data_IF_350752289498
#
_entry.id   IF_350752289498
#
_cell.length_a   1.000
_cell.length_b   1.000
_cell.length_c   1.000
_cell.angle_alpha   90.00
_cell.angle_beta   90.00
_cell.angle_gamma   90.00
#
_symmetry.space_group_name_H-M   'P 1'
#
loop_
_entity.id
_entity.type
_entity.pdbx_description
1 polymer ?
#
# COMPACT_ATOMS: atom_id res chain seq x y z
N UNK A 1 9.86 15.25 -18.27
CA UNK A 1 9.59 15.77 -17.00
C UNK A 1 11.25 15.39 -16.52
N UNK A 2 11.84 15.88 -15.81
CA UNK A 2 12.08 14.81 -14.43
C UNK A 2 11.76 14.74 -13.11
N UNK A 3 11.66 13.28 -12.89
CA UNK A 3 10.85 13.24 -11.79
C UNK A 3 11.99 12.67 -10.80
N UNK A 4 11.43 12.67 -9.44
CA UNK A 4 13.03 12.53 -8.60
C UNK A 4 11.67 11.70 -7.22
N UNK A 5 11.64 10.11 -7.39
CA UNK A 5 11.37 9.37 -6.48
C UNK A 5 11.62 9.20 -5.30
N UNK A 6 10.94 9.15 -3.85
CA UNK A 6 12.02 9.12 -2.65
C UNK A 6 10.84 8.09 -1.78
N UNK A 7 11.82 6.96 -1.09
CA UNK A 7 11.13 6.29 -0.58
C UNK A 7 11.98 5.86 0.64
N UNK A 8 11.68 4.43 1.19
CA UNK A 8 12.23 4.17 2.22
C UNK A 8 13.21 2.67 1.97
N UNK A 9 12.17 1.66 1.54
CA UNK A 9 13.08 0.47 1.21
C UNK A 9 12.71 0.18 -0.51
N UNK A 10 14.06 -0.36 -1.18
CA UNK A 10 13.20 -0.70 -2.66
C UNK A 10 13.77 -2.05 -2.30
N UNK A 11 14.38 -2.72 -2.04
CA UNK A 11 14.52 -4.38 -1.85
C UNK A 11 13.60 -5.41 -1.49
N UNK A 12 12.54 -4.72 -0.16
CA UNK A 12 11.81 -5.04 0.38
C UNK A 12 10.48 -5.95 -0.43
N UNK A 13 9.85 -6.57 -0.33
CA UNK A 13 9.02 -7.18 -0.98
C UNK A 13 7.52 -5.85 -0.45
N UNK A 14 6.64 -5.77 -1.36
CA UNK A 14 5.74 -5.07 -1.14
C UNK A 14 4.69 -4.26 -2.13
N UNK A 15 3.77 -3.48 -2.22
CA UNK A 15 2.87 -3.31 -2.94
C UNK A 15 3.36 -1.80 -3.55
N UNK A 16 4.66 -1.01 -2.43
CA UNK A 16 4.68 0.63 -2.93
C UNK A 16 6.32 -0.26 -3.76
N UNK A 17 7.05 -1.20 -3.66
CA UNK A 17 7.91 -1.49 -4.35
C UNK A 17 7.44 -1.88 -5.76
N UNK A 18 6.15 -2.57 -5.98
CA UNK A 18 5.71 -3.08 -7.28
C UNK A 18 5.70 -1.91 -7.95
N UNK A 19 4.81 -0.90 -7.08
CA UNK A 19 4.73 -0.06 -8.37
C UNK A 19 5.63 1.49 -8.61
N UNK A 20 6.75 1.08 -7.88
CA UNK A 20 8.16 1.70 -7.63
C UNK A 20 9.14 0.71 -9.24
N UNK A 21 8.66 -0.55 -9.00
CA UNK A 21 9.47 -1.30 -9.95
C UNK A 21 8.35 -0.86 -11.84
N UNK A 22 7.45 -0.53 -11.18
CA UNK A 22 6.10 0.03 -12.92
C UNK A 22 6.68 1.58 -13.38
N UNK A 23 6.77 2.25 -12.38
CA UNK A 23 7.84 3.72 -12.86
C UNK A 23 8.91 3.42 -13.46
N UNK A 24 9.80 2.78 -12.86
CA UNK A 24 10.99 2.28 -13.52
C UNK A 24 11.39 1.72 -14.56
N UNK A 25 10.11 1.20 -14.97
CA UNK A 25 10.13 0.20 -17.03
C UNK A 25 9.50 1.16 -17.45
N UNK A 26 8.56 2.21 -16.76
CA UNK A 26 7.74 2.92 -17.52
C UNK A 26 7.95 4.55 -17.60
N UNK A 27 8.79 5.14 -16.21
CA UNK A 27 8.70 6.62 -17.05
C UNK A 27 10.11 7.15 -18.12
N UNK A 28 10.97 6.04 -18.35
CA UNK A 28 11.91 6.69 -19.68
C UNK A 28 11.10 6.43 -21.23
N UNK A 29 10.34 5.28 -20.94
CA UNK A 29 9.41 5.08 -21.81
C UNK A 29 8.54 5.90 -22.53
N UNK A 30 7.85 6.86 -20.89
CA UNK A 30 7.04 7.94 -21.34
C UNK A 30 7.22 9.30 -21.24
N UNK A 31 8.64 9.53 -21.86
CA UNK A 31 9.64 10.94 -22.27
C UNK A 31 9.82 11.30 -20.77
N UNK A 32 9.94 10.84 -19.72
CA UNK A 32 10.35 11.12 -18.30
C UNK A 32 11.87 10.98 -17.94
N UNK A 33 12.63 11.80 -17.15
CA UNK A 33 13.99 11.46 -16.50
C UNK A 33 13.61 10.96 -15.17
N UNK A 34 13.40 9.73 -14.86
CA UNK A 34 13.28 9.18 -13.59
C UNK A 34 14.93 9.28 -13.00
N UNK A 35 14.89 9.90 -11.25
CA UNK A 35 15.58 9.31 -10.50
C UNK A 35 15.11 8.55 -9.14
N UNK A 36 15.50 7.97 -8.92
CA UNK A 36 14.70 7.03 -7.35
C UNK A 36 16.00 7.14 -6.29
N UNK A 37 16.14 7.28 -5.57
CA UNK A 37 16.17 7.42 -4.17
C UNK A 37 15.41 6.77 -2.90
N UNK A 38 16.53 5.88 -2.22
CA UNK A 38 16.01 5.39 -1.50
C UNK A 38 16.90 5.37 0.36
N UNK A 39 16.25 5.75 1.47
CA UNK A 39 16.49 6.29 2.49
C UNK A 39 17.12 5.22 3.52
N UNK A 40 16.86 4.03 3.22
CA UNK A 40 17.27 3.03 4.31
C UNK A 40 17.91 2.24 3.39
N UNK A 41 18.42 2.16 2.12
CA UNK A 41 19.14 1.31 0.87
C UNK A 41 20.49 1.94 1.28
N UNK A 42 21.94 0.73 0.84
CA UNK A 42 22.95 1.29 0.84
C UNK A 42 23.34 1.42 -0.77
N UNK A 43 24.42 2.55 -1.21
CA UNK A 43 24.33 2.82 -2.55
C UNK A 43 25.14 2.37 -3.56
N UNK A 44 24.67 0.55 -3.39
CA UNK A 44 25.07 -0.47 -4.40
C UNK A 44 24.13 -0.99 -5.63
N UNK A 45 22.86 0.19 -5.90
CA UNK A 45 22.89 -0.46 -7.59
C UNK A 45 23.67 -0.12 -8.33
N UNK A 46 23.36 -1.09 -9.25
CA UNK A 46 23.61 -1.86 -10.64
C UNK A 46 22.92 0.04 -11.35
N UNK A 47 21.61 0.08 -11.17
CA UNK A 47 21.05 1.36 -11.50
C UNK A 47 21.56 2.56 -11.88
N UNK A 48 22.01 3.38 -12.54
CA UNK A 48 22.81 4.36 -12.59
C UNK A 48 21.68 5.25 -12.29
N UNK A 49 20.18 5.44 -12.49
CA UNK A 49 19.64 6.54 -11.70
C UNK A 49 18.95 5.84 -10.62
N UNK A 50 19.13 5.12 -9.76
CA UNK A 50 19.09 4.72 -8.44
C UNK A 50 20.02 5.40 -7.45
N UNK A 51 19.62 5.64 -6.35
CA UNK A 51 21.03 5.95 -5.01
C UNK A 51 20.56 5.38 -4.10
N UNK A 52 21.11 4.95 -2.99
CA UNK A 52 20.90 4.40 -1.74
C UNK A 52 21.49 5.53 -1.10
N UNK A 53 20.66 6.00 0.00
CA UNK A 53 21.31 7.30 1.13
C UNK A 53 21.96 6.59 2.43
N UNK A 54 21.68 4.95 2.95
CA UNK A 54 22.49 4.03 3.83
C UNK A 54 22.34 4.72 5.18
N UNK A 55 20.62 5.66 4.98
CA UNK A 55 20.59 5.32 6.02
C UNK A 55 19.83 4.45 7.30
N UNK A 56 20.47 4.81 8.52
CA UNK A 56 19.97 3.73 9.44
C UNK A 56 19.50 4.15 10.96
N UNK A 57 19.39 3.14 11.94
CA UNK A 57 18.54 4.10 13.74
C UNK A 57 20.05 4.42 14.42
N UNK A 58 20.82 4.28 14.13
CA UNK A 58 22.31 4.65 14.42
C UNK A 58 22.24 6.58 14.01
N UNK A 59 22.24 6.70 13.06
CA UNK A 59 22.19 8.23 12.58
C UNK A 59 21.14 8.40 13.07
N UNK A 60 21.78 10.22 13.02
CA UNK A 60 21.05 11.08 13.96
C UNK A 60 20.03 11.90 12.56
N UNK A 61 19.14 12.91 12.92
CA UNK A 61 18.83 13.49 11.80
C UNK A 61 19.85 14.30 11.14
N UNK A 62 20.79 15.18 11.97
CA UNK A 62 21.92 16.16 11.17
C UNK A 62 22.52 15.33 10.25
N UNK A 63 23.27 14.02 10.61
CA UNK A 63 23.63 13.05 9.85
C UNK A 63 23.04 12.50 8.85
N UNK A 64 21.98 12.11 8.77
CA UNK A 64 20.78 12.14 7.75
C UNK A 64 20.55 13.17 6.53
N UNK A 65 20.67 14.27 7.38
CA UNK A 65 20.35 15.51 6.30
C UNK A 65 21.64 15.92 5.45
N UNK A 66 22.98 15.90 6.59
CA UNK A 66 24.08 15.96 5.72
C UNK A 66 24.57 14.63 4.83
N UNK A 67 24.05 13.58 4.41
CA UNK A 67 24.17 12.46 3.78
C UNK A 67 23.32 13.17 2.48
N UNK A 68 22.00 13.45 3.08
CA UNK A 68 21.03 13.73 1.98
C UNK A 68 21.57 15.24 1.25
N UNK A 69 21.96 16.21 1.63
CA UNK A 69 22.21 17.14 0.82
C UNK A 69 23.37 16.91 -0.14
N UNK A 70 24.30 15.87 0.07
CA UNK A 70 25.53 15.34 -0.90
C UNK A 70 24.64 14.67 -2.06
N UNK A 71 23.11 14.65 -2.32
CA UNK A 71 22.51 13.66 -3.05
C UNK A 71 21.32 14.83 -3.89
N UNK A 72 21.24 15.87 -2.95
CA UNK A 72 20.04 16.88 -3.43
C UNK A 72 19.87 17.19 -4.93
N UNK A 73 21.28 17.08 -5.78
CA UNK A 73 21.29 17.48 -7.05
C UNK A 73 20.68 16.70 -7.78
N UNK A 74 20.16 15.36 -7.46
CA UNK A 74 18.87 14.62 -7.91
C UNK A 74 17.41 15.33 -8.29
N UNK A 75 17.08 16.31 -7.35
CA UNK A 75 15.84 16.52 -7.24
C UNK A 75 15.77 18.02 -7.86
N UNK A 76 17.10 18.75 -8.28
CA UNK A 76 17.19 19.96 -8.94
C UNK A 76 16.27 20.01 -10.35
N UNK A 77 15.27 21.18 -10.36
CA UNK A 77 13.82 21.34 -11.31
C UNK A 77 13.44 19.97 -11.51
N UNK A 78 13.79 18.93 -10.80
CA UNK A 78 12.19 18.01 -10.88
C UNK A 78 10.70 18.07 -9.79
N UNK A 79 9.76 17.34 -10.61
CA UNK A 79 9.26 17.34 -9.70
C UNK A 79 9.25 15.86 -8.73
N UNK A 80 9.80 16.19 -6.90
CA UNK A 80 9.67 15.19 -6.05
C UNK A 80 8.13 14.07 -5.85
N UNK A 81 8.13 13.13 -6.04
CA UNK A 81 7.58 12.11 -6.15
C UNK A 81 7.91 11.42 -4.57
N UNK A 82 7.15 11.90 -3.26
CA UNK A 82 7.72 11.59 -2.03
C UNK A 82 6.54 10.53 -1.48
N UNK A 83 6.85 9.17 -1.77
CA UNK A 83 6.16 7.94 -1.25
C UNK A 83 6.03 8.14 0.30
N UNK A 84 4.61 7.95 0.40
CA UNK A 84 3.99 7.74 1.53
C UNK A 84 4.92 9.25 2.92
N UNK A 85 5.83 9.84 1.75
CA UNK A 85 6.24 11.37 3.02
C UNK A 85 6.94 11.06 3.96
N UNK A 86 7.72 9.99 4.07
CA UNK A 86 8.76 9.82 4.84
C UNK A 86 9.23 10.77 4.81
N UNK A 87 10.50 11.41 6.26
CA UNK A 87 11.18 12.31 5.87
C UNK A 87 10.84 13.94 5.45
N UNK A 88 10.17 14.33 5.06
CA UNK A 88 9.74 15.24 4.51
C UNK A 88 10.01 16.72 5.46
N UNK A 89 9.90 16.31 6.95
CA UNK A 89 9.12 17.14 7.88
C UNK A 89 11.13 17.76 8.07
N UNK A 90 12.04 16.99 8.20
CA UNK A 90 13.63 17.08 7.82
C UNK A 90 14.37 17.19 6.98
N UNK A 91 13.49 16.90 5.68
CA UNK A 91 14.50 16.70 4.32
C UNK A 91 13.95 18.25 3.57
N UNK A 92 12.50 18.36 3.49
CA UNK A 92 12.16 19.17 1.80
C UNK A 92 12.92 20.18 1.74
N UNK A 93 13.62 20.67 3.15
CA UNK A 93 14.32 22.39 2.88
C UNK A 93 15.71 22.28 2.29
N UNK A 94 15.73 20.76 2.04
CA UNK A 94 16.99 20.21 1.00
C UNK A 94 16.83 19.80 -0.20
N UNK A 95 15.83 19.26 -0.58
CA UNK A 95 14.89 19.56 -2.10
C UNK A 95 14.52 20.49 -2.45
N UNK A 96 15.68 20.30 -4.03
CA UNK A 96 15.68 21.77 -4.69
C UNK A 96 14.48 21.29 -5.47
N UNK A 97 13.68 20.73 -5.67
CA UNK A 97 12.63 19.99 -6.19
C UNK A 97 11.77 21.78 -6.74
N UNK A 98 11.32 21.73 -7.94
CA UNK A 98 10.53 23.03 -8.32
C UNK A 98 8.76 22.15 -7.88
N UNK A 99 8.45 21.16 -7.53
CA UNK A 99 7.58 20.85 -6.35
C UNK A 99 7.51 19.60 -5.76
N UNK A 100 6.39 19.48 -5.00
CA UNK A 100 6.75 17.96 -4.28
C UNK A 100 5.45 17.35 -4.18
N UNK A 101 4.93 16.03 -4.68
CA UNK A 101 3.44 15.07 -4.50
C UNK A 101 4.08 14.11 -3.64
N UNK A 102 3.30 14.03 -2.90
CA UNK A 102 3.11 12.99 -1.95
C UNK A 102 2.49 11.92 -3.04
N UNK A 103 2.89 10.35 -2.55
CA UNK A 103 1.91 9.44 -3.19
C UNK A 103 1.88 8.71 -1.95
N UNK A 104 0.53 9.13 -1.32
CA UNK A 104 0.10 7.85 -0.46
C UNK A 104 -0.56 6.26 -0.69
N UNK A 105 0.02 5.62 -0.09
CA UNK A 105 0.17 4.17 -0.39
C UNK A 105 -0.33 2.82 0.54
N UNK A 106 -0.85 3.72 1.96
CA UNK A 106 -1.47 2.60 2.89
C UNK A 106 -1.74 4.07 3.85
N UNK A 107 -2.81 3.43 4.65
CA UNK A 107 -3.46 4.06 6.16
C UNK A 107 -2.09 3.42 6.99
N UNK A 108 -1.75 4.00 8.15
CA UNK A 108 -1.30 3.71 9.36
C UNK A 108 -1.58 4.12 10.48
N UNK A 109 -1.81 3.38 11.81
CA UNK A 109 -1.76 4.10 13.07
C UNK A 109 -1.01 5.23 13.01
N UNK A 110 -1.45 6.51 13.29
CA UNK A 110 -1.00 7.99 13.59
C UNK A 110 -0.64 8.38 12.30
N UNK A 111 -1.26 7.86 10.80
CA UNK A 111 -0.80 8.44 9.88
C UNK A 111 -2.00 10.16 9.98
N UNK A 112 -2.96 10.63 10.46
CA UNK A 112 -3.66 11.88 10.55
C UNK A 112 -2.70 12.89 11.16
N UNK A 113 -2.06 12.96 12.44
CA UNK A 113 -0.85 13.69 13.16
C UNK A 113 0.01 14.00 12.41
N UNK A 114 0.57 12.91 11.10
CA UNK A 114 1.78 12.67 10.49
C UNK A 114 1.25 13.46 9.15
N UNK A 115 0.13 13.35 8.58
CA UNK A 115 -0.29 14.61 7.33
C UNK A 115 -0.90 15.98 8.08
N UNK A 116 -0.79 16.12 9.49
CA UNK A 116 -0.48 17.50 9.99
C UNK A 116 0.67 18.08 9.72
N UNK A 117 1.18 17.07 9.94
CA UNK A 117 3.12 17.93 9.75
C UNK A 117 3.74 18.19 8.33
N UNK A 118 2.59 17.47 7.66
CA UNK A 118 2.91 18.24 5.71
C UNK A 118 2.28 19.57 5.66
N UNK A 119 1.79 20.09 6.31
CA UNK A 119 1.17 21.21 5.61
C UNK A 119 2.00 22.33 5.21
N UNK A 120 2.13 22.76 4.09
CA UNK A 120 2.99 23.39 3.30
C UNK A 120 4.28 22.98 3.14
N UNK A 121 4.55 21.63 3.40
CA UNK A 121 5.21 20.71 2.65
C UNK A 121 5.35 19.98 1.18
N UNK A 122 3.77 20.01 0.90
CA UNK A 122 3.66 19.29 -0.21
C UNK A 122 2.53 20.09 -1.63
N UNK A 123 2.82 20.15 -2.49
CA UNK A 123 2.29 20.89 -3.72
C UNK A 123 0.86 20.02 -4.12
N UNK A 124 0.73 18.99 -3.70
CA UNK A 124 -0.06 17.91 -4.03
C UNK A 124 0.22 16.22 -3.75
N UNK A 125 -1.14 15.91 -3.57
CA UNK A 125 -0.95 14.50 -3.00
C UNK A 125 -2.03 13.65 -3.22
N UNK A 126 -1.81 12.59 -4.14
CA UNK A 126 -2.06 11.69 -4.97
C UNK A 126 -2.53 10.28 -3.65
N UNK A 127 -3.29 9.76 -3.87
CA UNK A 127 -3.86 8.44 -2.97
C UNK A 127 -4.91 7.67 -3.34
N UNK A 128 -4.27 6.18 -2.86
CA UNK A 128 -4.86 4.94 -3.58
C UNK A 128 -6.29 4.45 -3.64
N UNK A 129 -6.54 4.75 -2.70
CA UNK A 129 -7.90 4.47 -2.07
C UNK A 129 -8.86 6.07 -1.51
N UNK A 130 -10.25 5.93 -1.97
CA UNK A 130 -11.49 7.03 -1.58
C UNK A 130 -10.94 7.55 0.01
N UNK A 131 -10.92 6.29 1.09
CA UNK A 131 -10.32 6.71 2.53
C UNK A 131 -9.37 7.19 2.78
N UNK A 132 -8.67 7.43 1.91
CA UNK A 132 -6.92 8.12 2.29
C UNK A 132 -7.18 9.64 1.51
N UNK A 133 -8.31 9.40 0.41
CA UNK A 133 -8.37 11.14 -0.34
C UNK A 133 -9.33 11.86 0.54
N UNK A 134 -10.50 11.13 1.67
CA UNK A 134 -10.90 11.56 2.38
C UNK A 134 -9.83 11.97 3.87
N UNK A 135 -8.91 11.21 4.54
CA UNK A 135 -8.42 11.47 5.10
C UNK A 135 -7.46 12.71 4.93
N UNK A 136 -6.46 12.76 3.95
CA UNK A 136 -6.09 13.76 3.33
C UNK A 136 -6.66 14.97 3.16
N UNK A 137 -7.74 15.14 2.60
CA UNK A 137 -8.61 16.35 2.40
C UNK A 137 -8.76 16.40 4.25
N UNK A 138 -8.71 16.36 5.05
CA UNK A 138 -9.33 16.41 6.15
C UNK A 138 -8.22 17.33 6.56
N UNK A 139 -6.67 16.50 6.44
CA UNK A 139 -5.77 17.04 7.26
C UNK A 139 -5.21 18.54 6.39
N UNK A 140 -5.03 18.28 5.13
CA UNK A 140 -4.32 19.28 4.07
C UNK A 140 -5.68 19.68 3.61
N UNK A 141 -6.62 21.20 4.06
CA UNK A 141 -7.76 21.29 3.41
C UNK A 141 -6.99 22.31 2.14
N UNK A 142 -6.10 22.91 2.08
CA UNK A 142 -5.70 24.18 1.31
C UNK A 142 -5.14 23.87 0.03
N UNK A 143 -4.71 22.08 -0.09
CA UNK A 143 -4.47 21.20 -1.08
C UNK A 143 -5.88 20.94 -1.69
N UNK A 144 -7.20 20.33 -1.06
CA UNK A 144 -8.19 20.08 -1.00
C UNK A 144 -9.01 21.02 -1.99
N UNK A 145 -9.06 22.39 -1.46
CA UNK A 145 -9.78 23.37 -1.83
C UNK A 145 -9.07 23.98 -3.07
N UNK A 146 -7.72 23.75 -3.55
CA UNK A 146 -7.15 24.06 -4.40
C UNK A 146 -6.90 22.76 -5.67
N UNK A 147 -7.94 21.86 -5.44
CA UNK A 147 -7.78 20.14 -6.18
C UNK A 147 -6.74 19.91 -6.66
N UNK A 148 -6.01 19.80 -5.18
CA UNK A 148 -4.59 18.96 -5.31
C UNK A 148 -4.35 18.01 -4.58
N UNK A 149 -5.54 17.15 -4.50
CA UNK A 149 -5.88 16.02 -4.14
C UNK A 149 -6.97 14.86 -4.68
N UNK A 150 -6.11 14.16 -5.23
CA UNK A 150 -6.06 12.89 -6.70
C UNK A 150 -6.46 11.70 -6.39
N UNK A 151 -7.14 10.81 -6.43
CA UNK A 151 -7.38 9.33 -6.43
C UNK A 151 -6.47 8.83 -7.29
N UNK A 152 -5.32 7.85 -7.47
CA UNK A 152 -5.01 6.88 -8.09
C UNK A 152 -4.63 5.88 -7.80
N UNK A 153 -5.98 5.15 -7.93
CA UNK A 153 -5.62 2.97 -7.38
C UNK A 153 -4.64 2.90 -8.56
N UNK A 154 -3.98 1.71 -7.59
CA UNK A 154 -2.99 0.88 -8.23
C UNK A 154 -2.91 0.61 -9.47
N UNK A 155 -2.30 0.47 -10.93
CA UNK A 155 -2.34 -0.75 -11.65
C UNK A 155 -2.38 -2.00 -11.40
N UNK A 156 -2.93 -2.79 -12.13
CA UNK A 156 -3.31 -4.04 -11.34
C UNK A 156 -2.66 -5.38 -13.05
N UNK A 157 -1.78 -6.10 -12.86
CA UNK A 157 -2.18 -7.15 -13.85
C UNK A 157 -2.90 -8.11 -13.92
N UNK A 158 -4.23 -8.24 -14.67
CA UNK A 158 -5.39 -8.98 -14.47
C UNK A 158 -4.84 -9.87 -15.60
N UNK A 159 -5.40 -10.97 -14.89
CA UNK A 159 -5.38 -12.46 -16.07
C UNK A 159 -5.87 -12.23 -17.62
N UNK A 160 -6.41 -12.56 -18.53
CA UNK A 160 -6.72 -11.99 -19.74
C UNK A 160 -7.90 -13.14 -20.38
N UNK A 161 -7.85 -13.63 -18.94
CA UNK A 161 -9.26 -15.27 -18.99
C UNK A 161 -9.58 -15.01 -17.73
N UNK A 162 -11.08 -15.22 -17.42
CA UNK A 162 -10.94 -15.60 -16.23
C UNK A 162 -11.16 -17.78 -16.00
N UNK A 163 -10.66 -18.00 -15.10
CA UNK A 163 -10.38 -19.55 -15.27
C UNK A 163 -11.84 -19.78 -14.76
N UNK A 164 -12.01 -21.43 -15.79
CA UNK A 164 -13.24 -21.68 -15.62
C UNK A 164 -13.34 -22.35 -13.81
N UNK A 165 -14.08 -22.20 -13.19
CA UNK A 165 -14.57 -22.99 -11.52
C UNK A 165 -15.73 -23.66 -11.68
N UNK A 166 -14.98 -24.92 -10.57
CA UNK A 166 -16.33 -25.71 -10.10
C UNK A 166 -17.18 -25.01 -9.35
N UNK A 167 -18.56 -25.56 -9.51
CA UNK A 167 -19.77 -24.86 -8.57
C UNK A 167 -19.34 -25.03 -6.93
N UNK A 168 -19.59 -23.89 -6.11
CA UNK A 168 -18.90 -24.51 -4.69
C UNK A 168 -19.55 -25.42 -3.78
N UNK A 169 -20.65 -25.51 -3.91
CA UNK A 169 -21.78 -26.38 -3.23
C UNK A 169 -21.15 -27.63 -3.11
N UNK A 170 -20.95 -28.63 -2.17
CA UNK A 170 -20.27 -29.61 -1.46
C UNK A 170 -19.61 -29.80 -1.60
N UNK A 171 -18.19 -28.77 -1.91
CA UNK A 171 -16.59 -29.07 -2.02
C UNK A 171 -16.10 -28.13 -0.40
N UNK A 172 -14.80 -28.42 -0.38
CA UNK A 172 -14.27 -27.59 0.13
C UNK A 172 -13.59 -26.50 -0.14
N UNK A 173 -14.08 -25.13 0.13
CA UNK A 173 -13.75 -24.11 -0.64
C UNK A 173 -12.84 -24.00 0.24
N UNK A 174 -11.62 -23.25 -0.86
CA UNK A 174 -10.22 -22.57 -0.36
C UNK A 174 -10.12 -20.86 -0.71
N UNK A 175 -9.55 -20.86 0.62
CA UNK A 175 -9.37 -19.32 1.20
C UNK A 175 -8.07 -18.39 1.20
N UNK A 176 -7.94 -17.65 0.33
CA UNK A 176 -6.17 -17.50 -0.09
C UNK A 176 -6.32 -15.93 0.62
N UNK A 177 -5.19 -16.44 1.38
CA UNK A 177 -4.66 -14.65 2.10
C UNK A 177 -2.74 -14.49 1.42
N UNK A 178 -3.02 -13.44 1.18
CA UNK A 178 -1.61 -12.74 0.44
C UNK A 178 -0.82 -11.79 1.46
N UNK A 179 0.37 -12.20 2.01
CA UNK A 179 1.43 -11.09 2.67
C UNK A 179 2.54 -11.56 3.14
N UNK A 180 2.75 -10.78 3.74
CA UNK A 180 4.24 -10.36 4.78
C UNK A 180 3.49 -11.32 6.54
N UNK A 181 4.14 -12.41 6.67
CA UNK A 181 3.49 -12.88 8.05
C UNK A 181 4.24 -12.29 8.91
N UNK A 182 3.58 -11.25 9.42
CA UNK A 182 4.32 -10.48 10.58
C UNK A 182 2.87 -9.85 11.86
N UNK A 183 3.08 -9.03 12.45
CA UNK A 183 2.17 -9.24 13.62
C UNK A 183 1.83 -7.23 13.13
N UNK A 184 2.68 -6.56 12.93
CA UNK A 184 2.81 -5.14 13.36
C UNK A 184 1.45 -4.35 12.33
N UNK A 185 1.25 -4.94 11.24
CA UNK A 185 0.07 -4.41 10.14
C UNK A 185 -1.00 -5.55 9.41
N UNK A 186 -0.15 -6.99 9.06
CA UNK A 186 -0.75 -7.97 8.74
C UNK A 186 -1.65 -8.89 9.78
N UNK A 187 -1.21 -8.70 10.83
CA UNK A 187 -1.79 -9.07 11.51
C UNK A 187 -1.81 -10.79 11.75
N UNK A 188 -1.59 -11.39 11.27
CA UNK A 188 -1.44 -12.87 10.93
C UNK A 188 -1.66 -13.56 12.05
N UNK A 189 -1.94 -13.33 13.38
CA UNK A 189 -2.21 -13.84 14.50
C UNK A 189 -3.51 -13.97 15.12
N UNK A 190 -4.74 -13.49 14.32
CA UNK A 190 -6.05 -13.34 13.75
C UNK A 190 -6.30 -14.31 12.88
N UNK A 191 -5.43 -15.35 12.36
CA UNK A 191 -5.96 -16.39 11.05
C UNK A 191 -6.49 -17.34 11.64
N UNK A 192 -5.82 -17.71 13.32
CA UNK A 192 -6.70 -19.08 14.22
C UNK A 192 -8.18 -18.65 14.31
N UNK A 193 -8.59 -17.29 15.02
CA UNK A 193 -9.30 -16.86 15.42
C UNK A 193 -10.34 -17.20 14.28
N UNK A 194 -10.15 -16.72 13.03
CA UNK A 194 -10.78 -16.84 12.24
C UNK A 194 -11.38 -18.40 11.57
N UNK A 195 -10.25 -19.39 11.04
CA UNK A 195 -10.21 -20.78 11.49
C UNK A 195 -11.56 -21.31 12.51
N UNK A 196 -11.16 -21.02 13.40
CA UNK A 196 -12.40 -21.98 14.38
C UNK A 196 -13.24 -21.03 14.14
N UNK A 197 -13.95 -19.81 13.99
CA UNK A 197 -15.18 -19.55 13.46
C UNK A 197 -15.77 -20.11 12.07
N UNK A 198 -14.67 -20.31 11.21
CA UNK A 198 -15.27 -20.91 10.44
C UNK A 198 -15.62 -22.41 10.66
N UNK A 199 -14.94 -23.18 11.27
CA UNK A 199 -15.51 -24.58 11.59
C UNK A 199 -16.21 -24.55 12.81
N UNK A 200 -16.28 -23.72 13.46
CA UNK A 200 -17.47 -23.60 14.52
C UNK A 200 -18.97 -23.10 13.62
N UNK A 201 -19.12 -22.77 12.36
CA UNK A 201 -20.04 -22.43 11.33
C UNK A 201 -20.46 -23.57 10.75
N UNK A 202 -19.48 -24.80 10.78
CA UNK A 202 -19.85 -26.06 9.71
C UNK A 202 -19.32 -25.78 8.49
N UNK A 203 -18.05 -24.66 8.04
CA UNK A 203 -17.82 -24.20 6.77
C UNK A 203 -16.99 -25.07 6.63
N UNK A 204 -17.14 -26.35 5.32
CA UNK A 204 -15.68 -27.19 4.80
C UNK A 204 -14.65 -26.48 4.23
N UNK A 205 -13.82 -25.83 4.57
CA UNK A 205 -12.64 -24.91 4.18
C UNK A 205 -11.24 -24.99 4.29
N UNK A 206 -10.17 -25.11 3.30
CA UNK A 206 -8.35 -24.66 2.97
C UNK A 206 -7.81 -23.19 3.29
N UNK A 207 -7.10 -23.32 3.76
CA UNK A 207 -6.45 -21.90 4.06
C UNK A 207 -5.26 -21.62 2.61
N UNK A 208 -4.96 -21.28 2.39
CA UNK A 208 -3.92 -21.19 1.42
C UNK A 208 -2.83 -20.12 1.38
N UNK A 209 -1.67 -19.59 2.00
CA UNK A 209 -1.42 -18.51 2.08
C UNK A 209 -0.07 -18.25 1.58
N UNK A 210 0.13 -17.31 0.78
CA UNK A 210 1.41 -16.57 0.17
C UNK A 210 1.81 -15.61 1.00
N UNK A 211 3.23 -16.06 0.73
CA UNK A 211 4.37 -14.99 1.33
C UNK A 211 4.98 -15.85 2.18
N UNK A 212 5.75 -15.21 3.34
CA UNK A 212 6.91 -15.54 4.42
C UNK A 212 6.70 -14.31 5.89
N UNK A 213 7.17 -14.36 6.53
CA UNK A 213 7.66 -13.33 7.63
C UNK A 213 7.98 -14.85 8.73
N UNK A 214 8.34 -13.72 9.89
CA UNK A 214 8.96 -13.57 11.34
C UNK A 214 7.65 -14.72 11.99
N UNK A 215 6.34 -14.27 11.50
CA UNK A 215 5.14 -15.17 12.38
C UNK A 215 5.18 -16.40 11.71
N UNK A 216 5.72 -17.11 10.56
CA UNK A 216 5.20 -18.22 9.52
C UNK A 216 5.75 -19.51 10.81
N UNK A 217 6.56 -19.75 11.59
CA UNK A 217 6.77 -21.00 11.92
C UNK A 217 5.97 -20.98 13.20
N UNK A 218 5.18 -19.97 13.58
CA UNK A 218 3.86 -19.60 15.62
C UNK A 218 2.62 -20.05 14.17
N UNK A 219 2.65 -19.45 13.24
CA UNK A 219 0.77 -19.93 12.04
C UNK A 219 1.21 -21.08 11.83
N UNK A 220 2.25 -21.88 11.60
CA UNK A 220 2.41 -23.45 11.82
C UNK A 220 1.47 -24.06 12.70
N UNK A 221 1.99 -23.75 13.63
CA UNK A 221 1.59 -24.42 14.88
C UNK A 221 0.00 -24.23 15.25
N UNK A 222 -0.14 -22.97 15.11
CA UNK A 222 -1.59 -22.53 15.58
C UNK A 222 -2.79 -22.75 14.18
N UNK A 223 -2.63 -22.63 13.43
CA UNK A 223 -3.42 -23.28 11.96
C UNK A 223 -3.66 -24.74 11.88
N UNK A 224 -4.50 -25.38 11.73
CA UNK A 224 -5.18 -26.55 11.40
C UNK A 224 -3.89 -27.16 10.22
N UNK A 225 -3.30 -28.37 10.79
CA UNK A 225 -2.18 -28.59 9.10
C UNK A 225 -2.87 -29.79 8.35
N UNK A 226 -4.11 -30.24 8.35
CA UNK A 226 -4.78 -30.55 7.55
C UNK A 226 -5.69 -29.57 6.32
N UNK A 227 -5.77 -28.35 6.77
CA UNK A 227 -6.75 -27.41 6.11
C UNK A 227 -6.12 -26.47 6.01
N UNK A 228 -4.71 -26.28 5.91
CA UNK A 228 -3.28 -25.03 5.66
C UNK A 228 -2.33 -25.43 4.99
N UNK A 229 -2.02 -24.99 3.60
CA UNK A 229 -1.16 -24.53 3.04
C UNK A 229 -0.14 -23.60 2.84
N UNK A 230 1.02 -23.78 3.15
CA UNK A 230 1.80 -22.29 3.15
C UNK A 230 2.92 -22.85 2.30
N UNK A 231 2.67 -21.81 1.04
CA UNK A 231 2.92 -21.84 -0.58
C UNK A 231 4.23 -20.88 0.15
N UNK A 232 4.85 -20.58 0.74
CA UNK A 232 5.86 -19.48 0.96
C UNK A 232 5.86 -18.36 -0.23
N UNK A 233 6.86 -17.68 -0.61
CA UNK A 233 7.60 -16.66 -1.56
C UNK A 233 7.11 -17.63 -2.87
N UNK A 234 6.28 -17.24 -4.20
CA UNK A 234 6.43 -17.61 -5.26
C UNK A 234 6.36 -16.89 -6.47
N UNK A 235 7.41 -16.75 -7.80
CA UNK A 235 7.56 -16.35 -8.64
C UNK A 235 6.00 -15.42 -9.40
N UNK A 236 6.46 -14.83 -9.98
CA UNK A 236 5.11 -14.15 -11.08
C UNK A 236 3.96 -15.30 -11.60
N UNK A 237 4.80 -16.40 -12.15
CA UNK A 237 3.95 -17.21 -12.63
C UNK A 237 3.02 -18.54 -11.39
N UNK A 238 4.32 -19.00 -10.66
CA UNK A 238 3.42 -19.47 -9.54
C UNK A 238 2.41 -18.91 -8.51
N UNK A 239 2.88 -17.82 -8.51
CA UNK A 239 1.78 -16.68 -7.67
C UNK A 239 0.38 -16.85 -8.40
N UNK A 240 0.31 -16.61 -9.51
CA UNK A 240 -0.48 -17.13 -10.37
C UNK A 240 -1.50 -18.11 -10.61
N UNK A 241 -0.92 -19.26 -10.59
CA UNK A 241 -1.01 -20.30 -10.43
C UNK A 241 -1.71 -20.93 -9.02
N UNK A 242 -1.30 -20.29 -8.21
CA UNK A 242 -2.14 -20.56 -6.58
C UNK A 242 -3.37 -19.73 -6.74
N UNK A 243 -2.93 -18.32 -6.98
CA UNK A 243 -4.11 -17.30 -6.57
C UNK A 243 -5.20 -17.88 -7.75
N UNK A 244 -5.58 -18.11 -8.81
CA UNK A 244 -6.33 -18.68 -9.81
C UNK A 244 -7.43 -19.58 -9.24
N UNK A 245 -7.03 -20.45 -8.44
CA UNK A 245 -7.32 -21.60 -7.58
C UNK A 245 -8.32 -21.08 -6.74
N UNK A 246 -8.12 -20.02 -5.82
CA UNK A 246 -9.16 -19.56 -4.53
C UNK A 246 -10.27 -19.29 -5.28
N UNK A 247 -11.15 -19.93 -4.09
CA UNK A 247 -12.60 -19.44 -4.33
C UNK A 247 -12.71 -17.84 -3.65
N UNK A 248 -12.25 -18.19 -2.67
CA UNK A 248 -11.95 -16.33 -1.89
C UNK A 248 -10.76 -15.69 -1.56
N UNK A 249 -10.66 -14.67 -1.10
CA UNK A 249 -9.65 -14.05 -0.74
C UNK A 249 -9.70 -13.09 0.46
N UNK A 250 -9.14 -13.26 1.66
CA UNK A 250 -9.27 -12.34 3.00
C UNK A 250 -8.28 -11.74 3.34
N UNK A 251 -8.06 -10.87 4.63
CA UNK A 251 -7.59 -10.07 5.04
C UNK A 251 -7.64 -9.85 6.84
N UNK A 252 -6.93 -9.69 7.66
CA UNK A 252 -7.13 -9.71 9.03
C UNK A 252 -6.14 -8.51 9.73
N UNK A 253 -5.66 -7.91 8.23
CA UNK A 253 -4.98 -6.85 8.67
C UNK A 253 -5.43 -5.25 9.64
N UNK A 254 -4.42 -4.15 10.23
CA UNK A 254 -5.41 -3.57 10.88
C UNK A 254 -5.70 -2.38 9.76
N UNK A 255 -4.65 -2.15 9.04
CA UNK A 255 -4.86 -1.41 7.89
C UNK A 255 -3.93 -1.47 6.34
N UNK A 256 -4.72 -1.12 5.68
CA UNK A 256 -4.23 -1.11 4.32
C UNK A 256 -4.65 0.21 3.47
N UNK A 257 -3.92 0.50 2.40
CA UNK A 257 -4.11 1.55 1.63
C UNK A 257 -5.32 0.79 0.56
N UNK A 258 -4.82 0.46 -0.61
CA UNK A 258 -5.06 -0.57 -1.54
C UNK A 258 -4.38 -1.91 -1.47
N UNK A 259 -5.15 -2.48 -1.00
CA UNK A 259 -4.53 -3.76 -1.09
C UNK A 259 -3.85 -4.67 -2.83
N UNK A 260 -2.89 -4.43 -3.42
CA UNK A 260 -3.02 -5.17 -5.10
C UNK A 260 -3.31 -6.32 -4.66
N UNK A 261 -2.83 -7.47 -4.09
CA UNK A 261 -3.55 -8.90 -4.31
C UNK A 261 -4.68 -9.35 -3.98
N UNK A 262 -5.50 -8.74 -3.24
CA UNK A 262 -6.61 -8.18 -3.66
C UNK A 262 -7.09 -8.04 -4.88
N UNK A 263 -7.34 -7.26 -5.88
CA UNK A 263 -7.52 -6.44 -6.82
C UNK A 263 -7.05 -7.78 -7.86
N UNK A 264 -6.04 -8.45 -8.08
CA UNK A 264 -5.22 -9.41 -8.43
C UNK A 264 -6.03 -10.60 -8.33
N UNK A 265 -6.19 -10.85 -7.12
CA UNK A 265 -8.14 -12.27 -7.16
C UNK A 265 -8.59 -11.55 -7.62
N UNK A 266 -9.41 -10.33 -7.52
CA UNK A 266 -10.55 -9.72 -8.61
C UNK A 266 -10.63 -10.12 -9.73
N UNK A 267 -9.32 -10.20 -10.35
CA UNK A 267 -9.15 -10.39 -11.74
C UNK A 267 -9.18 -11.55 -12.27
N UNK A 268 -8.44 -12.79 -11.43
CA UNK A 268 -8.74 -13.85 -11.31
C UNK A 268 -10.49 -14.43 -10.96
N UNK A 269 -11.30 -13.22 -10.65
CA UNK A 269 -12.96 -13.72 -10.55
C UNK A 269 -12.65 -14.22 -8.86
N UNK A 270 -11.73 -14.24 -8.21
CA UNK A 270 -11.47 -14.46 -6.35
C UNK A 270 -12.76 -13.89 -5.67
N UNK A 271 -13.56 -13.89 -5.08
CA UNK A 271 -14.48 -13.06 -4.17
C UNK A 271 -13.39 -12.72 -3.00
N UNK A 272 -13.79 -11.89 -2.07
CA UNK A 272 -13.33 -10.84 -1.34
C UNK A 272 -14.42 -11.85 0.07
N UNK A 273 -13.77 -11.53 1.08
CA UNK A 273 -13.76 -11.97 2.85
C UNK A 273 -13.37 -10.72 3.52
N UNK A 274 -13.70 -9.51 3.67
CA UNK A 274 -12.81 -8.48 3.81
C UNK A 274 -13.64 -7.83 5.35
N UNK A 275 -12.62 -7.53 6.19
CA UNK A 275 -12.62 -6.83 7.32
C UNK A 275 -13.32 -5.28 7.01
N UNK A 276 -14.23 -4.51 7.70
CA UNK A 276 -14.68 -3.19 7.62
C UNK A 276 -13.42 -2.43 8.42
N UNK A 277 -12.11 -1.99 7.91
CA UNK A 277 -11.29 -0.88 8.32
C UNK A 277 -10.85 0.05 7.87
N UNK A 278 -11.93 0.43 6.71
CA UNK A 278 -11.35 2.15 6.24
C UNK A 278 -10.38 2.14 5.28
N UNK A 279 -10.47 0.86 4.23
CA UNK A 279 -9.13 0.83 3.36
C UNK A 279 -9.81 0.65 2.23
N UNK A 280 -9.02 0.90 0.84
CA UNK A 280 -9.31 0.33 -0.34
C UNK A 280 -10.13 -1.21 -0.66
N UNK A 281 -9.46 -2.05 0.32
CA UNK A 281 -9.64 -3.08 0.76
C UNK A 281 -11.37 -3.87 0.61
N UNK A 282 -12.19 -2.94 1.59
CA UNK A 282 -13.07 -3.21 1.91
C UNK A 282 -14.24 -1.72 0.95
N UNK A 283 -13.74 -0.91 0.51
CA UNK A 283 -14.69 -0.59 -0.07
C UNK A 283 -14.80 -0.86 -1.75
N UNK A 284 -13.82 -1.25 -2.11
CA UNK A 284 -13.98 -2.43 -3.66
C UNK A 284 -14.91 -3.86 -2.80
N UNK A 285 -15.06 -3.97 -1.97
CA UNK A 285 -15.51 -5.50 -1.68
C UNK A 285 -16.91 -4.99 -1.49
N UNK A 286 -17.11 -3.82 -1.06
CA UNK A 286 -18.54 -2.94 -0.34
C UNK A 286 -19.07 -3.02 -1.95
N UNK A 287 -18.31 -2.67 -3.20
CA UNK A 287 -19.31 -2.79 -4.20
C UNK A 287 -19.89 -3.78 -5.06
N UNK A 288 -19.53 -4.64 -4.47
CA UNK A 288 -20.21 -6.51 -4.97
C UNK A 288 -20.90 -6.53 -3.79
N UNK A 289 -21.20 -5.98 -2.55
CA UNK A 289 -22.35 -6.30 -1.90
C UNK A 289 -22.19 -6.38 -0.39
N UNK A 290 -22.65 -6.15 0.65
CA UNK A 290 -22.58 -5.23 2.18
C UNK A 290 -22.53 -7.08 2.67
N UNK A 291 -22.34 -8.51 2.06
CA UNK A 291 -21.75 -9.61 2.49
C UNK A 291 -20.64 -10.07 2.60
N UNK A 292 -19.71 -9.35 1.45
CA UNK A 292 -18.58 -9.19 1.39
C UNK A 292 -17.54 -8.52 2.17
N UNK A 293 -17.97 -8.16 3.01
CA UNK A 293 -17.07 -6.92 4.23
C UNK A 293 -18.04 -7.55 5.55
N UNK A 294 -17.22 -7.75 6.56
CA UNK A 294 -17.50 -7.69 7.83
C UNK A 294 -16.80 -7.02 8.68
N UNK A 295 -17.37 -6.42 10.01
CA UNK A 295 -16.96 -5.87 11.03
C UNK A 295 -15.62 -6.20 11.61
N UNK A 296 -14.90 -5.82 11.48
CA UNK A 296 -13.60 -5.54 12.26
C UNK A 296 -13.06 -6.63 13.09
N UNK A 297 -12.50 -7.70 12.97
CA UNK A 297 -12.38 -8.24 14.49
C UNK A 297 -13.41 -9.66 14.93
N UNK A 298 -15.07 -9.44 13.82
CA UNK A 298 -16.08 -10.04 14.48
C UNK A 298 -15.89 -11.53 13.39
N UNK A 299 -15.18 -12.55 13.91
CA UNK A 299 -14.94 -13.39 13.29
C UNK A 299 -16.03 -14.34 13.13
N UNK A 300 -16.96 -14.35 13.78
CA UNK A 300 -18.45 -14.35 13.98
C UNK A 300 -19.38 -13.81 12.88
N UNK A 301 -19.42 -13.11 12.66
CA UNK A 301 -19.87 -12.59 11.69
C UNK A 301 -19.36 -12.46 10.13
N UNK A 302 -17.83 -12.66 9.98
CA UNK A 302 -17.26 -13.41 8.61
C UNK A 302 -17.66 -14.92 7.99
N UNK A 303 -17.89 -15.63 9.41
CA UNK A 303 -17.91 -17.13 9.06
C UNK A 303 -19.69 -16.64 8.80
N UNK A 304 -20.43 -16.51 9.00
CA UNK A 304 -21.76 -15.87 8.99
C UNK A 304 -22.46 -15.56 7.73
N UNK A 305 -21.79 -14.49 7.39
CA UNK A 305 -21.38 -14.19 5.86
C UNK A 305 -21.29 -14.95 4.81
N UNK A 306 -19.82 -15.64 5.01
CA UNK A 306 -19.26 -16.72 4.02
C UNK A 306 -20.50 -17.65 3.95
N UNK A 307 -21.18 -18.43 4.47
CA UNK A 307 -22.19 -19.16 4.98
C UNK A 307 -23.02 -18.61 4.51
N UNK A 308 -23.63 -17.86 4.01
CA UNK A 308 -24.84 -17.14 3.25
C UNK A 308 -24.70 -16.61 1.96
N UNK A 309 -23.22 -16.41 1.56
CA UNK A 309 -22.82 -16.55 0.92
C UNK A 309 -23.11 -18.05 -0.34
N UNK A 310 -22.38 -18.75 0.28
CA UNK A 310 -22.13 -20.46 0.11
C UNK A 310 -23.52 -21.23 -0.28
N UNK A 311 -24.91 -20.43 0.19
CA UNK A 311 -25.94 -20.74 0.45
C UNK A 311 -27.00 -20.16 -0.97
N UNK A 312 -26.16 -19.41 -1.58
CA UNK A 312 -26.25 -18.72 -2.83
C UNK A 312 -26.72 -19.34 -4.28
N UNK A 313 -27.71 -19.56 -4.91
CA UNK A 313 -27.53 -20.17 -6.01
C UNK A 313 -26.37 -20.10 -7.21
N UNK A 314 -25.80 -20.91 -7.55
CA UNK A 314 -23.69 -20.68 -8.16
C UNK A 314 -24.11 -19.74 -9.79
N UNK A 315 -25.38 -19.37 -10.05
CA UNK A 315 -25.57 -18.46 -10.88
C UNK A 315 -25.15 -16.69 -10.51
N UNK A 316 -25.78 -16.49 -9.03
CA UNK A 316 -25.40 -15.33 -8.16
C UNK A 316 -24.08 -15.16 -7.55
N UNK A 317 -23.14 -16.77 -7.75
CA UNK A 317 -22.41 -16.79 -7.31
C UNK A 317 -20.91 -15.92 -8.51
N UNK A 318 -21.40 -16.77 -9.82
CA UNK A 318 -21.10 -16.69 -11.09
C UNK A 318 -21.28 -14.87 -11.20
N UNK A 319 -22.14 -14.53 -11.07
CA UNK A 319 -22.30 -12.85 -11.53
C UNK A 319 -21.67 -11.96 -10.22
N UNK A 320 -21.34 -12.36 -8.98
CA UNK A 320 -20.34 -11.76 -7.65
C UNK A 320 -18.96 -11.96 -8.49
N UNK A 321 -18.57 -12.85 -9.17
CA UNK A 321 -17.42 -13.09 -9.61
C UNK A 321 -16.92 -12.14 -10.70
N UNK A 322 -17.94 -11.92 -12.15
CA UNK A 322 -17.73 -11.43 -12.96
C UNK A 322 -17.84 -9.95 -13.21
N UNK A 323 -18.63 -9.89 -12.39
CA UNK A 323 -18.64 -8.50 -11.58
C UNK A 323 -16.99 -7.65 -10.46
N UNK A 324 -17.05 -8.71 -9.79
CA UNK A 324 -15.08 -8.62 -9.09
C UNK A 324 -14.07 -8.48 -10.27
N UNK A 325 -14.13 -9.09 -11.12
CA UNK A 325 -13.57 -9.29 -12.30
C UNK A 325 -13.53 -7.40 -13.09
N UNK A 326 -14.77 -7.16 -13.37
CA UNK A 326 -15.01 -5.80 -13.93
C UNK A 326 -14.56 -4.71 -12.81
N UNK A 327 -14.76 -4.50 -11.98
CA UNK A 327 -14.29 -3.78 -11.17
C UNK A 327 -12.50 -3.18 -11.34
N UNK A 328 -11.68 -4.61 -12.17
CA UNK A 328 -10.09 -4.02 -11.98
C UNK A 328 -10.05 -3.83 -13.27
N UNK A 329 -11.07 -3.70 -14.23
CA UNK A 329 -10.79 -2.88 -15.52
C UNK A 329 -10.69 -0.99 -15.27
N UNK A 330 -11.00 -0.75 -14.20
CA UNK A 330 -10.60 0.63 -13.46
C UNK A 330 -8.85 0.65 -13.73
N UNK A 331 -8.44 -0.41 -13.64
CA UNK A 331 -6.68 -0.54 -12.89
C UNK A 331 -5.90 -0.73 -13.43
N UNK A 332 -5.97 -0.22 -15.26
CA UNK A 332 -5.05 -0.37 -16.23
C UNK A 332 -3.69 0.37 -15.77
N UNK A 333 -2.57 -0.17 -16.16
CA UNK A 333 -1.41 0.69 -16.37
C UNK A 333 -1.45 1.72 -17.12
N UNK A 334 -1.91 1.84 -18.03
CA UNK A 334 -2.31 2.85 -19.30
C UNK A 334 -2.94 4.27 -18.54
N UNK A 335 -4.11 4.21 -18.00
CA UNK A 335 -4.89 4.72 -16.98
C UNK A 335 -4.13 5.37 -15.34
N UNK A 336 -3.25 4.36 -15.02
CA UNK A 336 -2.49 4.96 -14.02
C UNK A 336 -2.00 6.29 -14.61
N UNK A 337 -1.11 5.59 -15.58
CA UNK A 337 -0.19 6.66 -16.17
C UNK A 337 -0.33 7.72 -16.62
N UNK A 338 -1.46 7.94 -17.71
CA UNK A 338 -2.21 9.13 -17.76
C UNK A 338 -2.44 10.11 -16.63
N UNK A 339 -3.13 9.33 -15.85
CA UNK A 339 -3.79 10.52 -14.62
C UNK A 339 -2.64 10.71 -13.27
N UNK A 340 -1.42 10.12 -13.89
CA UNK A 340 -0.37 10.45 -13.01
C UNK A 340 0.20 11.40 -13.91
N UNK A 341 0.32 11.41 -14.80
CA UNK A 341 1.53 11.95 -15.44
C UNK A 341 0.48 13.52 -15.81
N UNK A 342 -0.82 13.45 -16.02
CA UNK A 342 -1.78 14.86 -16.23
C UNK A 342 -1.85 16.06 -14.26
N UNK A 343 -1.61 15.00 -13.74
CA UNK A 343 -1.72 15.52 -12.31
C UNK A 343 -0.47 15.84 -12.14
N UNK A 344 0.78 15.20 -11.96
CA UNK A 344 2.26 15.40 -11.83
C UNK A 344 2.66 16.93 -12.64
N UNK A 345 2.41 16.95 -14.23
CA UNK A 345 2.21 17.89 -15.18
C UNK A 345 0.89 19.04 -14.55
N UNK A 346 0.24 18.92 -14.03
CA UNK A 346 -0.61 20.48 -13.80
C UNK A 346 -0.07 20.67 -12.85
N UNK A 347 0.62 19.86 -11.47
CA UNK A 347 1.13 20.63 -10.47
C UNK A 347 2.86 21.26 -10.47
N UNK A 348 3.11 20.83 -11.75
CA UNK A 348 4.75 21.44 -12.20
C UNK A 348 4.26 22.60 -12.61
N UNK A 349 3.31 23.17 -13.49
CA UNK A 349 3.23 24.30 -14.07
C UNK A 349 1.98 25.41 -13.40
N UNK A 350 1.31 25.36 -12.18
CA UNK A 350 0.41 26.23 -11.10
C UNK A 350 1.42 26.70 -10.09
N UNK A 351 0.93 27.81 -9.43
CA UNK A 351 1.98 28.01 -8.51
C UNK A 351 1.45 27.27 -7.22
N UNK A 352 2.42 27.84 -6.95
CA UNK A 352 2.15 26.73 -5.31
C UNK A 352 1.13 27.54 -4.28
N UNK A 353 0.55 26.35 -3.73
CA UNK A 353 -0.43 26.62 -2.76
C UNK A 353 0.26 28.18 -1.32
N UNK A 354 1.00 27.56 -1.32
CA UNK A 354 2.01 28.68 -0.03
C UNK A 354 2.79 29.10 -0.70
N UNK A 355 2.86 30.05 -1.14
CA UNK A 355 3.95 31.86 -1.75
C UNK A 355 5.13 31.84 -0.68
N UNK A 356 5.39 30.93 0.33
CA UNK A 356 6.74 30.91 1.12
C UNK A 356 7.60 30.13 0.95
N UNK A 357 8.75 30.35 0.61
CA UNK A 357 9.74 29.37 0.27
C UNK A 357 9.68 28.91 1.72
N UNK A 358 9.91 27.44 1.58
CA UNK A 358 10.10 26.54 2.45
C UNK A 358 11.57 26.63 3.48
N UNK A 359 10.74 27.60 4.83
CA UNK A 359 11.95 28.06 5.40
C UNK A 359 13.12 27.12 5.79
N UNK A 360 14.01 27.56 5.72
CA UNK A 360 15.46 26.51 6.01
C UNK A 360 14.74 25.78 7.90
N UNK A 361 14.76 24.55 7.69
CA UNK A 361 14.13 24.13 9.16
C UNK A 361 15.52 24.43 10.26
N UNK A 362 14.99 24.73 11.54
CA UNK A 362 15.71 24.78 12.44
C UNK A 362 16.01 23.47 13.00
N UNK A 363 17.48 23.73 13.90
CA UNK A 363 18.16 22.96 14.13
C UNK A 363 17.76 22.64 15.94
N UNK A 364 17.44 21.80 16.13
CA UNK A 364 16.88 20.95 17.26
C UNK A 364 17.96 20.43 18.28
N UNK A 365 18.21 20.31 18.92
CA UNK A 365 18.85 19.29 20.36
C UNK A 365 19.07 18.41 19.96
N UNK A 366 17.45 17.44 19.37
CA UNK A 366 17.05 15.99 18.94
C UNK A 366 17.82 15.80 18.21
N UNK A 367 18.17 16.59 17.37
CA UNK A 367 18.64 16.34 15.43
C UNK A 367 19.80 15.77 16.12
N UNK A 368 20.34 15.39 17.25
CA UNK A 368 21.96 15.29 17.52
C UNK A 368 21.49 13.36 18.25
N UNK A 369 20.31 13.00 18.62
CA UNK A 369 20.28 12.08 18.92
C UNK A 369 20.19 10.90 18.24
N UNK A 370 20.66 9.15 18.23
CA UNK A 370 19.95 8.76 17.24
C UNK A 370 18.93 8.50 16.62
N UNK A 371 18.48 8.42 15.88
CA UNK A 371 17.01 8.00 15.07
C UNK A 371 16.12 6.59 15.79
N UNK A 372 16.73 5.70 15.79
CA UNK A 372 15.99 4.46 16.74
C UNK A 372 15.99 4.55 17.91
N UNK A 373 16.61 5.84 18.72
CA UNK A 373 16.45 6.07 19.82
C UNK A 373 15.26 7.16 19.99
N UNK A 374 15.36 7.81 19.03
CA UNK A 374 14.05 8.99 19.05
C UNK A 374 12.64 8.19 18.53
N UNK A 375 12.99 7.52 17.73
CA UNK A 375 11.25 6.71 17.33
C UNK A 375 10.66 5.76 18.95
N UNK A 376 11.61 5.20 19.59
CA UNK A 376 11.46 4.36 20.90
C UNK A 376 11.10 5.38 21.51
N UNK A 377 11.91 6.55 21.96
CA UNK A 377 11.56 7.16 22.97
C UNK A 377 9.84 8.32 22.92
N UNK A 378 9.97 8.42 21.61
CA UNK A 378 9.13 9.23 21.00
C UNK A 378 8.36 8.99 19.36
N UNK A 379 7.59 8.11 19.55
CA UNK A 379 7.30 7.07 18.39
C UNK A 379 6.61 8.39 17.63
N UNK A 380 5.63 9.11 17.86
CA UNK A 380 5.36 10.09 16.91
C UNK A 380 5.92 11.67 16.90
N UNK A 381 7.17 11.81 17.95
CA UNK A 381 8.22 12.81 17.75
C UNK A 381 8.80 13.18 16.82
N UNK A 382 9.28 12.34 15.97
CA UNK A 382 10.34 12.51 14.79
C UNK A 382 8.73 13.02 13.85
N UNK A 383 7.56 13.12 13.88
CA UNK A 383 6.84 13.28 12.91
C UNK A 383 6.31 14.77 13.62
N UNK A 384 6.58 15.20 14.09
CA UNK A 384 5.95 17.02 14.70
C UNK A 384 6.85 17.63 14.97
N UNK A 385 6.28 18.69 13.83
CA UNK A 385 7.19 20.27 13.91
C UNK A 385 6.70 20.45 15.08
N UNK A 386 7.49 21.19 16.06
CA UNK A 386 7.42 21.58 17.32
C UNK A 386 6.80 22.67 16.97
N UNK A 387 5.78 23.29 17.51
CA UNK A 387 5.02 24.38 17.23
C UNK A 387 5.92 25.36 18.07
#
# INVERSE_FOLDING_TARGET
MRLSHFFTYYRTLGGVQSVLKRHHAADVKRGHEPAFLFAFESDDFAEPNFTGLGFGGAHSISSMRARFANHSSRFTDSVAICHNMWGLQFLADLMPAKRRVGLLHSDWTGLRPFLETQRGLLDGVLCVSNALVELVSSCLPDLTKSNRVKLIPYPVDGLTAMPERAPLAGRTVVIGWVGRMQTEQKRVERLPGLAKALESAGIDFRFELLGDGPRQAWLEQQLPSDRTVFHGRKSADEYWAVLRRWDFITSVSDYEGLPISMLEAFSAGVLPICPAIGSGGDEYSAELGDEFVWEAFDFGQAASKLKSILAKPESTIGQARAEARALTNRHSEVEYFRTFDQFVARIADEPRVSAERLAKRPFYFSDRLPFGLMTRLWPNGCTRRNE
#
